data_IF_710123837757
#
_entry.id   IF_710123837757
#
_cell.length_a   1.000
_cell.length_b   1.000
_cell.length_c   1.000
_cell.angle_alpha   90.00
_cell.angle_beta   90.00
_cell.angle_gamma   90.00
#
_symmetry.space_group_name_H-M   'P 1'
#
loop_
_entity.id
_entity.type
_entity.pdbx_description
1 polymer ?
#
# COMPACT_ATOMS: atom_id res chain seq x y z
N UNK A 1 -6.65 -2.20 10.35
CA UNK A 1 -5.71 -3.60 9.51
C UNK A 1 -4.57 -4.08 10.07
N UNK A 2 -3.75 -3.71 9.95
CA UNK A 2 -2.82 -4.21 10.62
C UNK A 2 -2.49 -5.46 11.69
N UNK A 3 -3.57 -4.85 13.17
CA UNK A 3 -3.62 -5.23 14.07
C UNK A 3 -4.64 -6.10 14.31
N UNK A 4 -5.20 -6.52 13.41
CA UNK A 4 -6.87 -7.38 13.14
C UNK A 4 -6.32 -8.65 12.39
N UNK A 5 -4.79 -8.36 11.40
CA UNK A 5 -4.44 -9.42 10.96
C UNK A 5 -2.88 -9.42 11.92
N UNK A 6 -2.87 -9.31 12.63
CA UNK A 6 -1.83 -9.81 13.66
C UNK A 6 -2.11 -9.67 14.64
N UNK A 7 -2.45 -10.26 15.68
CA UNK A 7 -2.75 -10.42 17.38
C UNK A 7 -1.05 -10.18 18.26
N UNK A 8 -0.75 -9.15 18.45
CA UNK A 8 0.28 -8.68 19.15
C UNK A 8 0.04 -9.64 20.63
N UNK A 9 1.19 -10.83 20.47
CA UNK A 9 1.36 -11.91 21.62
C UNK A 9 2.41 -11.45 22.52
N UNK A 10 3.40 -10.32 22.13
CA UNK A 10 4.14 -9.78 23.52
C UNK A 10 3.53 -8.20 23.57
N UNK A 11 4.21 -8.23 24.94
CA UNK A 11 3.99 -5.98 25.04
C UNK A 11 5.32 -5.64 24.10
N UNK A 12 5.24 -4.42 23.78
CA UNK A 12 5.91 -3.72 23.34
C UNK A 12 7.11 -3.52 24.61
N UNK A 13 8.58 -3.40 24.16
CA UNK A 13 9.49 -3.39 24.81
C UNK A 13 10.14 -1.75 24.69
N UNK A 14 9.55 -1.17 25.71
CA UNK A 14 9.77 0.59 26.06
C UNK A 14 10.91 0.98 26.55
N UNK A 15 12.00 0.21 26.69
CA UNK A 15 13.35 0.55 27.18
C UNK A 15 13.96 0.96 26.48
N UNK A 16 14.07 2.44 27.28
CA UNK A 16 14.80 3.92 26.67
C UNK A 16 16.11 3.70 26.04
N UNK A 17 17.01 2.58 26.57
CA UNK A 17 18.73 2.42 26.59
C UNK A 17 18.23 1.87 25.10
N UNK A 18 17.58 1.22 24.19
CA UNK A 18 17.73 0.55 22.83
C UNK A 18 17.43 1.54 22.06
N UNK A 19 17.71 2.87 22.39
CA UNK A 19 16.92 4.36 21.33
C UNK A 19 18.75 4.69 21.18
N UNK A 20 19.48 4.55 22.10
CA UNK A 20 20.65 5.73 22.21
C UNK A 20 21.65 4.90 21.54
N UNK A 21 21.74 3.85 20.74
CA UNK A 21 22.80 3.57 19.93
C UNK A 21 22.28 3.93 18.21
N UNK A 22 21.40 4.48 17.83
CA UNK A 22 22.09 4.82 16.44
C UNK A 22 21.69 6.23 16.26
N UNK A 23 21.83 7.09 16.82
CA UNK A 23 21.46 8.95 17.00
C UNK A 23 22.30 9.57 16.64
N UNK A 24 23.77 9.30 15.99
CA UNK A 24 24.39 10.45 16.42
C UNK A 24 25.20 11.03 14.92
N UNK A 25 25.26 10.08 13.56
CA UNK A 25 26.27 10.15 12.53
C UNK A 25 25.63 10.98 11.83
N UNK A 26 24.36 11.68 11.71
CA UNK A 26 23.79 12.36 10.66
C UNK A 26 22.62 13.65 10.80
N UNK A 27 23.07 14.21 12.01
CA UNK A 27 22.37 15.08 12.27
C UNK A 27 22.51 16.27 12.14
N UNK A 28 21.54 16.91 11.05
CA UNK A 28 21.50 18.43 10.53
C UNK A 28 22.28 19.16 11.82
N UNK A 29 23.24 20.09 11.34
CA UNK A 29 23.51 21.15 12.02
C UNK A 29 22.69 22.90 12.26
N UNK A 30 21.77 22.76 11.37
CA UNK A 30 20.94 23.69 11.41
C UNK A 30 19.88 23.45 10.31
N UNK A 31 18.92 24.49 10.91
CA UNK A 31 17.67 24.34 9.88
C UNK A 31 17.60 24.20 8.19
N UNK A 32 18.88 25.32 7.59
CA UNK A 32 19.32 25.28 6.66
C UNK A 32 20.14 24.09 6.06
N UNK A 33 20.87 23.44 6.84
CA UNK A 33 21.64 22.47 6.63
C UNK A 33 20.18 20.94 6.49
N UNK A 34 19.06 20.75 7.45
CA UNK A 34 18.50 20.17 7.10
C UNK A 34 17.35 20.41 5.81
N UNK A 35 17.11 21.79 5.44
CA UNK A 35 16.40 21.86 4.07
C UNK A 35 17.00 21.25 3.10
N UNK A 36 18.32 21.46 3.26
CA UNK A 36 19.48 21.47 1.92
C UNK A 36 19.60 19.57 1.84
N UNK A 37 19.75 19.07 2.69
CA UNK A 37 20.23 17.51 2.95
C UNK A 37 19.19 17.13 2.46
N UNK A 38 17.45 17.78 3.21
CA UNK A 38 16.06 17.08 2.43
C UNK A 38 15.57 17.12 1.33
N UNK A 39 16.14 18.10 0.58
CA UNK A 39 15.97 19.08 -0.59
C UNK A 39 16.74 17.61 -1.74
N UNK A 40 18.20 17.46 -1.56
CA UNK A 40 19.25 16.35 -1.80
C UNK A 40 18.87 15.14 -2.02
N UNK A 41 17.82 14.71 -0.70
CA UNK A 41 17.28 13.34 -1.05
C UNK A 41 16.26 13.63 -1.72
N UNK A 42 15.29 14.57 -1.47
CA UNK A 42 14.22 15.01 -2.26
C UNK A 42 14.09 14.55 -3.69
N UNK A 43 15.30 15.06 -4.42
CA UNK A 43 15.65 15.51 -5.67
C UNK A 43 16.19 13.56 -6.22
N UNK A 44 17.07 13.15 -5.53
CA UNK A 44 17.84 11.61 -5.82
C UNK A 44 15.94 10.52 -5.80
N UNK A 45 15.30 10.89 -4.84
CA UNK A 45 13.91 10.03 -5.09
C UNK A 45 12.95 10.60 -6.08
N UNK A 46 12.79 11.67 -6.51
CA UNK A 46 12.13 12.22 -7.66
C UNK A 46 12.63 12.28 -9.04
N UNK A 47 14.12 11.96 -9.11
CA UNK A 47 14.72 11.17 -10.11
C UNK A 47 14.25 9.73 -10.56
N UNK A 48 14.70 9.00 -9.66
CA UNK A 48 14.23 7.92 -9.35
C UNK A 48 12.62 7.37 -9.65
N UNK A 49 11.61 8.47 -9.05
CA UNK A 49 10.16 8.15 -9.53
C UNK A 49 10.14 8.39 -11.20
N UNK A 50 10.76 9.73 -11.55
CA UNK A 50 10.40 10.14 -12.84
C UNK A 50 11.06 8.88 -13.65
N UNK A 51 11.81 8.40 -14.13
CA UNK A 51 12.68 7.72 -14.69
C UNK A 51 11.82 6.42 -14.54
N UNK A 52 11.26 5.77 -13.61
CA UNK A 52 10.44 4.33 -13.11
C UNK A 52 9.23 4.73 -13.70
N UNK A 53 8.77 6.49 -14.05
CA UNK A 53 6.98 6.30 -14.70
C UNK A 53 7.62 6.54 -16.02
N UNK A 54 8.46 7.25 -16.92
CA UNK A 54 8.76 6.97 -18.47
C UNK A 54 9.00 5.41 -18.55
N UNK A 55 9.89 5.04 -18.02
CA UNK A 55 9.84 3.31 -18.26
C UNK A 55 8.49 2.54 -18.53
N UNK A 56 7.26 2.73 -17.48
CA UNK A 56 6.44 2.28 -17.52
C UNK A 56 5.40 2.78 -18.04
N UNK A 57 5.41 4.21 -18.33
CA UNK A 57 4.22 4.96 -19.73
C UNK A 57 4.60 4.12 -21.16
N UNK A 58 6.30 4.08 -21.38
CA UNK A 58 6.29 3.20 -22.67
C UNK A 58 6.32 2.31 -22.52
N UNK A 59 6.19 1.15 -21.53
CA UNK A 59 5.99 -0.29 -22.03
C UNK A 59 4.34 -0.18 -21.61
N UNK A 60 3.66 0.18 -20.98
CA UNK A 60 2.02 0.52 -21.27
C UNK A 60 1.82 0.72 -22.72
N UNK A 61 2.29 1.68 -23.13
CA UNK A 61 2.29 1.99 -24.84
C UNK A 61 2.30 0.72 -25.59
N UNK A 62 3.23 0.32 -25.52
CA UNK A 62 4.53 -1.44 -26.60
C UNK A 62 3.12 -2.57 -25.99
N UNK A 63 2.44 -2.39 -24.70
CA UNK A 63 1.71 -3.24 -24.58
C UNK A 63 0.27 -2.82 -25.24
N UNK A 64 0.08 -2.08 -24.96
CA UNK A 64 -1.58 -1.32 -25.86
C UNK A 64 -1.53 -1.92 -27.19
N UNK A 65 -0.18 -1.28 -27.88
CA UNK A 65 -0.12 -1.43 -28.82
C UNK A 65 0.25 -3.12 -29.38
N UNK A 66 1.15 -3.80 -29.14
CA UNK A 66 0.56 -5.17 -28.92
C UNK A 66 -0.51 -6.35 -28.93
N UNK A 67 -1.72 -5.55 -27.61
CA UNK A 67 -2.49 -6.23 -27.61
C UNK A 67 -3.52 -5.69 -28.75
N UNK A 68 -3.55 -4.65 -28.97
CA UNK A 68 -4.62 -4.10 -29.96
C UNK A 68 -3.91 -4.39 -31.43
N UNK A 69 -3.09 -4.65 -31.82
CA UNK A 69 -2.54 -5.83 -32.90
C UNK A 69 -3.12 -7.55 -33.04
N UNK A 70 -2.81 -7.54 -31.72
CA UNK A 70 -3.58 -9.35 -31.64
C UNK A 70 -5.21 -9.47 -31.37
N UNK A 71 -5.42 -8.06 -31.14
CA UNK A 71 -6.92 -7.75 -31.21
C UNK A 71 -7.59 -7.41 -32.34
N UNK A 72 -7.09 -6.83 -33.02
CA UNK A 72 -7.45 -7.13 -34.34
C UNK A 72 -7.53 -7.90 -35.56
N UNK A 73 -6.79 -9.02 -35.32
CA UNK A 73 -7.01 -10.34 -35.40
C UNK A 73 -8.16 -11.56 -34.83
N UNK A 74 -8.99 -10.53 -33.89
CA UNK A 74 -10.45 -11.15 -33.74
C UNK A 74 -11.51 -9.91 -33.56
N UNK A 75 -11.30 -8.53 -34.27
CA UNK A 75 -12.46 -7.77 -34.82
C UNK A 75 -12.35 -6.80 -33.38
N UNK A 76 -11.24 -6.52 -32.76
CA UNK A 76 -11.17 -5.94 -31.20
C UNK A 76 -9.93 -4.87 -31.34
N UNK A 77 -9.89 -3.96 -32.49
CA UNK A 77 -8.26 -3.29 -32.11
C UNK A 77 -8.09 -2.00 -30.69
N UNK A 78 -9.64 -2.16 -30.31
CA UNK A 78 -9.65 -1.11 -29.36
C UNK A 78 -9.12 -2.15 -27.91
N UNK A 79 -8.64 -3.18 -28.17
CA UNK A 79 -8.13 -3.55 -26.80
C UNK A 79 -6.66 -3.10 -26.22
N UNK A 80 -6.79 -2.55 -24.81
CA UNK A 80 -5.80 -2.31 -24.08
C UNK A 80 -5.71 -2.81 -22.69
N UNK A 81 -4.48 -2.65 -21.80
CA UNK A 81 -4.23 -2.86 -20.64
C UNK A 81 -4.90 -2.53 -19.71
N UNK A 82 -5.60 -1.27 -19.98
CA UNK A 82 -6.76 -0.77 -18.86
C UNK A 82 -8.24 -1.44 -19.38
N UNK A 83 -8.33 -2.05 -20.14
CA UNK A 83 -9.82 -2.02 -20.66
C UNK A 83 -9.75 -3.28 -20.15
N UNK A 84 -9.04 -4.58 -20.04
CA UNK A 84 -8.23 -6.02 -19.62
C UNK A 84 -8.89 -5.86 -17.93
N UNK A 85 -7.66 -4.78 -17.44
CA UNK A 85 -8.07 -4.34 -15.58
C UNK A 85 -9.25 -3.73 -15.58
N UNK A 86 -9.35 -3.26 -16.12
CA UNK A 86 -11.01 -2.45 -15.84
C UNK A 86 -12.16 -3.59 -16.00
N UNK A 87 -12.23 -4.88 -16.48
CA UNK A 87 -13.12 -6.24 -16.71
C UNK A 87 -12.78 -6.72 -15.36
N UNK A 88 -11.38 -7.30 -14.87
CA UNK A 88 -11.06 -7.84 -13.96
C UNK A 88 -11.09 -7.62 -12.67
N UNK A 89 -11.08 -6.17 -12.16
CA UNK A 89 -11.35 -5.46 -10.78
C UNK A 89 -12.88 -4.29 -11.52
N UNK A 90 -13.58 -4.53 -11.98
CA UNK A 90 -15.09 -4.30 -11.81
C UNK A 90 -16.00 -4.51 -10.21
N UNK A 91 -15.88 -6.09 -11.02
CA UNK A 91 -16.56 -6.51 -9.53
C UNK A 91 -15.96 -5.91 -8.34
N UNK A 92 -14.93 -5.74 -7.99
CA UNK A 92 -14.29 -4.89 -6.89
C UNK A 92 -14.76 -3.21 -6.59
N UNK A 93 -14.70 -2.88 -7.88
CA UNK A 93 -14.99 -1.36 -7.97
C UNK A 93 -16.69 -1.46 -7.00
N UNK A 94 -17.51 -2.23 -7.85
CA UNK A 94 -18.94 -1.95 -7.64
C UNK A 94 -18.99 -2.29 -6.25
N UNK A 95 -18.36 -3.11 -6.02
CA UNK A 95 -18.13 -3.81 -4.29
C UNK A 95 -17.94 -2.54 -3.28
N UNK A 96 -16.82 -1.67 -3.87
CA UNK A 96 -16.85 -0.37 -2.99
C UNK A 96 -17.54 0.60 -3.16
N UNK A 97 -18.76 0.58 -3.93
CA UNK A 97 -19.84 1.29 -4.09
C UNK A 97 -19.74 2.08 -5.21
N UNK A 98 -19.23 2.11 -6.46
CA UNK A 98 -18.90 2.81 -7.53
C UNK A 98 -20.18 1.65 -8.76
N UNK A 99 -21.25 2.99 -8.83
CA UNK A 99 -22.71 2.17 -10.47
C UNK A 99 -21.92 1.11 -10.77
N UNK A 100 -22.50 0.08 -11.32
CA UNK A 100 -22.22 -1.02 -12.23
C UNK A 100 -21.80 0.01 -13.95
N UNK A 101 -22.21 1.08 -14.43
CA UNK A 101 -21.34 1.66 -15.81
C UNK A 101 -20.61 2.57 -15.32
N UNK A 102 -20.30 2.82 -14.59
CA UNK A 102 -18.88 2.92 -14.21
C UNK A 102 -17.92 2.51 -13.33
N UNK A 103 -17.94 1.20 -12.99
CA UNK A 103 -17.31 0.39 -12.60
C UNK A 103 -16.05 -0.33 -13.46
N UNK A 104 -16.13 -0.26 -14.63
CA UNK A 104 -15.07 -0.66 -15.61
C UNK A 104 -13.96 0.35 -15.54
N UNK A 105 -14.62 1.75 -15.29
CA UNK A 105 -13.88 2.86 -15.63
C UNK A 105 -12.90 2.92 -14.25
N UNK A 106 -13.52 2.76 -13.19
CA UNK A 106 -12.39 2.39 -11.75
C UNK A 106 -12.04 1.60 -11.65
N UNK A 107 -12.75 -0.05 -11.80
CA UNK A 107 -11.42 -0.81 -11.95
C UNK A 107 -10.19 -0.85 -12.53
N UNK A 108 -10.36 -0.19 -13.79
CA UNK A 108 -8.99 -0.25 -14.54
C UNK A 108 -7.89 0.36 -13.74
N UNK A 109 -8.09 1.95 -12.85
CA UNK A 109 -7.13 2.75 -11.76
C UNK A 109 -7.23 1.87 -11.01
N UNK A 110 -7.82 0.88 -10.49
CA UNK A 110 -7.73 0.07 -8.74
C UNK A 110 -6.57 -0.71 -9.52
N UNK A 111 -7.20 -1.52 -10.75
CA UNK A 111 -6.27 -2.46 -11.41
C UNK A 111 -4.82 -2.16 -11.63
N UNK A 112 -4.43 -0.60 -12.33
CA UNK A 112 -3.44 -0.19 -12.86
C UNK A 112 -2.91 0.34 -11.39
N UNK A 113 -3.18 0.62 -10.13
CA UNK A 113 -2.52 0.74 -9.29
C UNK A 113 -2.28 -0.40 -8.18
N UNK A 114 -2.26 -1.64 -8.32
CA UNK A 114 -2.38 -2.50 -8.09
C UNK A 114 -0.85 -3.21 -8.72
N UNK A 115 -1.23 -3.86 -10.02
CA UNK A 115 -0.29 -4.06 -11.22
C UNK A 115 1.09 -3.11 -11.69
N UNK A 116 0.75 -1.92 -11.63
CA UNK A 116 1.62 -1.06 -11.84
C UNK A 116 2.37 -0.24 -10.42
N UNK A 117 1.29 0.98 -10.50
CA UNK A 117 1.94 1.78 -9.35
C UNK A 117 0.89 2.78 -9.64
N UNK A 118 0.51 3.77 -8.26
CA UNK A 118 -0.12 4.68 -8.02
C UNK A 118 -0.23 5.62 -8.59
N UNK A 119 1.19 6.48 -8.93
CA UNK A 119 1.54 7.68 -9.62
C UNK A 119 0.59 7.35 -11.03
N UNK A 120 0.97 6.72 -11.93
CA UNK A 120 0.86 5.62 -12.99
C UNK A 120 -0.90 6.10 -13.45
N UNK A 121 -1.38 5.24 -12.39
CA UNK A 121 -2.82 5.17 -12.09
C UNK A 121 -3.40 7.10 -11.66
N UNK A 122 -2.70 8.00 -11.10
CA UNK A 122 -3.62 9.20 -11.01
C UNK A 122 -2.98 9.98 -11.77
N UNK A 123 -1.64 9.79 -12.82
CA UNK A 123 -1.67 10.63 -13.94
C UNK A 123 -2.63 10.24 -15.11
N UNK A 124 -3.37 8.87 -15.22
CA UNK A 124 -4.25 8.56 -15.96
C UNK A 124 -5.54 9.10 -15.67
N UNK A 125 -6.03 9.11 -14.40
CA UNK A 125 -7.12 9.48 -13.92
C UNK A 125 -7.35 11.30 -13.60
N UNK A 126 -5.82 11.73 -13.79
CA UNK A 126 -6.02 12.98 -14.05
C UNK A 126 -6.75 14.08 -15.32
N UNK A 127 -7.12 12.91 -16.44
CA UNK A 127 -7.54 13.27 -17.81
C UNK A 127 -9.06 13.35 -16.97
N UNK A 128 -9.43 12.46 -16.18
CA UNK A 128 -11.11 12.52 -15.91
C UNK A 128 -11.61 13.39 -14.88
N UNK A 129 -10.32 14.25 -14.55
CA UNK A 129 -10.74 14.95 -13.58
C UNK A 129 -11.17 16.39 -14.07
N UNK A 130 -10.60 16.50 -15.58
CA UNK A 130 -10.99 17.76 -16.13
C UNK A 130 -12.48 17.77 -16.53
N UNK A 131 -12.60 19.12 -17.28
CA UNK A 131 -14.24 19.49 -17.48
C UNK A 131 -14.37 18.42 -18.20
N UNK A 132 -16.35 18.27 -18.22
CA UNK A 132 -16.50 17.00 -18.09
C UNK A 132 -16.76 17.28 -20.22
N UNK A 133 -16.33 18.34 -20.60
CA UNK A 133 -16.66 18.62 -22.07
C UNK A 133 -15.13 18.57 -22.16
N UNK A 134 -13.91 18.42 -21.80
CA UNK A 134 -12.86 18.26 -22.36
C UNK A 134 -12.67 16.38 -22.39
N UNK A 135 -13.32 15.64 -21.19
CA UNK A 135 -13.34 14.80 -21.19
C UNK A 135 -14.36 13.92 -22.20
N UNK A 136 -15.55 14.49 -22.51
CA UNK A 136 -16.27 13.70 -24.07
C UNK A 136 -15.19 13.97 -24.90
N UNK A 137 -15.03 15.11 -25.05
CA UNK A 137 -13.95 15.83 -26.51
C UNK A 137 -12.53 14.92 -26.55
N UNK A 138 -12.37 14.14 -25.61
CA UNK A 138 -11.34 12.86 -25.57
C UNK A 138 -11.62 11.66 -26.15
N UNK A 139 -12.99 11.60 -26.17
CA UNK A 139 -13.68 10.21 -26.61
C UNK A 139 -13.55 9.37 -24.73
N UNK A 140 -13.66 9.99 -23.82
CA UNK A 140 -13.74 9.58 -22.77
C UNK A 140 -14.99 9.53 -22.18
N UNK A 141 -15.39 8.40 -21.25
CA UNK A 141 -16.79 8.23 -20.35
C UNK A 141 -16.71 9.13 -19.56
N UNK A 142 -17.76 10.17 -18.80
CA UNK A 142 -17.46 11.10 -17.94
C UNK A 142 -18.35 10.36 -17.19
N UNK A 143 -17.77 10.70 -15.62
CA UNK A 143 -18.39 10.00 -14.56
C UNK A 143 -18.25 10.60 -13.46
N UNK A 144 -18.92 10.67 -12.47
CA UNK A 144 -20.12 11.08 -11.84
C UNK A 144 -18.75 11.47 -10.72
N UNK A 145 -18.95 12.78 -9.97
CA UNK A 145 -18.08 13.48 -8.60
C UNK A 145 -17.79 12.25 -7.40
N UNK A 146 -19.22 11.53 -7.56
CA UNK A 146 -19.28 10.55 -6.28
C UNK A 146 -17.94 8.99 -6.83
N UNK A 147 -18.20 9.12 -8.04
CA UNK A 147 -17.29 7.60 -8.21
C UNK A 147 -15.73 8.11 -8.63
N UNK A 148 -15.50 9.70 -9.07
CA UNK A 148 -14.13 10.76 -8.75
C UNK A 148 -13.36 10.68 -7.38
N UNK A 149 -14.40 10.72 -6.06
CA UNK A 149 -13.96 10.21 -5.29
C UNK A 149 -14.36 9.24 -4.61
N UNK A 150 -14.64 8.36 -5.00
CA UNK A 150 -14.05 6.77 -4.71
C UNK A 150 -13.11 6.47 -4.87
N UNK A 151 -12.73 6.70 -6.61
CA UNK A 151 -11.34 6.39 -7.02
C UNK A 151 -10.35 7.12 -6.57
N UNK A 152 -10.25 8.32 -6.15
CA UNK A 152 -9.11 8.93 -5.40
C UNK A 152 -9.35 8.70 -3.89
N UNK A 153 -9.90 7.88 -3.21
CA UNK A 153 -9.72 7.12 -2.12
C UNK A 153 -9.13 5.90 -2.22
N UNK A 154 -9.48 5.24 -3.16
CA UNK A 154 -8.79 3.93 -3.57
C UNK A 154 -7.83 4.07 -4.02
N UNK A 155 -6.89 4.95 -4.85
CA UNK A 155 -6.06 5.16 -5.05
C UNK A 155 -4.93 5.42 -4.34
N UNK A 156 -5.48 6.29 -2.71
CA UNK A 156 -4.62 6.97 -1.63
C UNK A 156 -3.86 6.13 -1.48
N UNK A 157 -2.56 5.15 -1.72
CA UNK A 157 -1.60 4.46 -0.56
C UNK A 157 -0.87 4.02 -1.25
N UNK A 158 -0.13 3.61 -1.06
CA UNK A 158 1.58 2.74 -1.85
C UNK A 158 1.38 1.40 -1.78
N UNK A 159 0.19 0.76 -1.81
CA UNK A 159 0.04 -0.85 -2.15
C UNK A 159 -0.29 -1.24 -3.62
N UNK A 160 0.99 -2.13 -3.86
CA UNK A 160 0.85 -1.95 -5.22
C UNK A 160 2.30 -3.39 -5.01
N UNK A 161 2.11 -3.98 -5.78
CA UNK A 161 3.13 -5.21 -6.21
C UNK A 161 4.74 -5.23 -6.01
N UNK A 162 5.04 -3.64 -6.43
CA UNK A 162 6.44 -3.30 -6.61
C UNK A 162 7.05 -2.51 -4.87
N UNK A 163 5.82 -2.11 -4.34
CA UNK A 163 5.90 -1.58 -2.70
C UNK A 163 6.16 -2.96 -2.14
N UNK A 164 6.04 -3.97 -2.10
CA UNK A 164 6.51 -5.59 -1.44
C UNK A 164 7.67 -5.65 -1.46
N UNK A 165 8.29 -5.31 -2.89
CA UNK A 165 10.03 -5.41 -3.30
C UNK A 165 10.86 -4.54 -2.46
N UNK A 166 10.23 -3.00 -2.48
CA UNK A 166 11.08 -2.54 -2.03
C UNK A 166 10.73 -2.68 -0.28
N UNK A 167 9.83 -2.80 0.73
CA UNK A 167 9.71 -3.13 2.02
C UNK A 167 10.87 -4.34 1.93
N UNK A 168 10.93 -5.21 1.52
CA UNK A 168 11.43 -6.54 1.41
C UNK A 168 13.27 -6.17 1.68
N UNK A 169 13.14 -5.20 0.65
CA UNK A 169 14.89 -4.35 0.27
C UNK A 169 14.97 -3.56 1.18
N UNK A 170 14.27 -3.05 1.98
CA UNK A 170 14.45 -1.06 2.77
C UNK A 170 14.73 -2.11 4.33
N UNK A 171 13.39 -3.06 4.59
CA UNK A 171 13.77 -3.61 6.13
C UNK A 171 14.35 -4.76 6.18
N UNK A 172 14.74 -5.10 5.24
CA UNK A 172 15.93 -6.18 5.32
C UNK A 172 17.30 -5.80 5.45
N UNK A 173 17.45 -4.92 5.56
CA UNK A 173 18.87 -4.03 5.80
C UNK A 173 18.78 -3.26 7.24
N UNK A 174 17.63 -3.32 7.78
CA UNK A 174 16.98 -2.47 9.16
C UNK A 174 16.93 -3.53 10.30
N UNK A 175 16.67 -4.67 9.97
CA UNK A 175 16.98 -5.60 10.80
C UNK A 175 16.75 -6.94 10.11
N UNK A 176 18.58 -7.77 10.85
CA UNK A 176 18.86 -8.97 10.34
C UNK A 176 18.10 -9.83 11.49
N UNK A 177 17.24 -10.14 11.32
CA UNK A 177 16.33 -11.43 11.93
C UNK A 177 16.14 -12.66 11.08
N UNK A 178 16.36 -13.44 11.33
CA UNK A 178 16.29 -14.81 10.84
C UNK A 178 15.02 -15.32 9.67
N UNK A 179 15.63 -15.54 8.70
CA UNK A 179 14.50 -15.77 7.90
C UNK A 179 13.42 -17.17 7.77
N UNK A 180 13.18 -17.21 9.00
CA UNK A 180 12.10 -18.27 9.49
C UNK A 180 10.82 -17.41 9.40
N UNK A 181 11.05 -16.40 9.82
CA UNK A 181 9.21 -15.56 9.72
C UNK A 181 8.90 -15.07 8.94
N UNK A 182 9.75 -14.79 7.78
CA UNK A 182 8.98 -14.09 6.38
C UNK A 182 7.91 -15.12 5.80
N UNK A 183 8.67 -16.37 6.17
CA UNK A 183 8.10 -17.42 5.68
C UNK A 183 6.45 -17.72 5.87
N UNK A 184 6.07 -17.26 6.99
CA UNK A 184 4.38 -17.47 7.65
C UNK A 184 3.95 -15.97 7.33
N UNK A 185 4.12 -14.81 6.89
CA UNK A 185 4.29 -13.66 6.15
C UNK A 185 3.32 -14.19 4.43
N UNK A 186 3.90 -14.72 3.78
CA UNK A 186 3.22 -15.18 2.89
C UNK A 186 2.30 -16.14 2.46
N UNK A 187 2.45 -17.26 3.62
CA UNK A 187 1.62 -18.00 3.72
C UNK A 187 -0.11 -17.19 4.07
N UNK A 188 0.10 -16.08 4.60
CA UNK A 188 -1.04 -15.25 4.77
C UNK A 188 -1.68 -14.84 3.96
N UNK A 189 -0.89 -13.98 3.58
CA UNK A 189 -1.18 -13.04 1.68
C UNK A 189 -2.06 -13.90 0.48
N UNK A 190 -1.75 -15.19 0.37
CA UNK A 190 -1.27 -16.06 -0.70
C UNK A 190 -2.91 -16.67 -0.52
N UNK A 191 -3.55 -16.83 0.64
CA UNK A 191 -4.54 -17.51 0.66
C UNK A 191 -5.35 -17.16 1.35
N UNK A 192 -6.93 -16.77 1.40
CA UNK A 192 -7.76 -16.82 2.04
C UNK A 192 -8.15 -18.13 2.52
N UNK A 193 -7.99 -18.42 3.91
CA UNK A 193 -8.08 -19.78 4.30
C UNK A 193 -7.16 -19.82 6.02
N UNK A 194 -7.64 -19.96 7.03
CA UNK A 194 -7.80 -20.07 8.16
C UNK A 194 -7.12 -21.51 7.97
N UNK A 195 -6.12 -21.61 8.17
CA UNK A 195 -4.90 -22.54 8.77
C UNK A 195 -4.58 -22.35 10.69
N UNK A 196 -5.67 -22.67 11.03
CA UNK A 196 -5.53 -22.92 12.44
C UNK A 196 -4.07 -23.84 12.75
N UNK A 197 -3.14 -23.36 13.26
CA UNK A 197 -2.25 -24.15 14.20
C UNK A 197 -2.40 -24.97 15.11
N UNK A 198 -2.84 -26.30 15.74
CA UNK A 198 -2.96 -26.39 17.21
C UNK A 198 -2.12 -26.28 18.12
N UNK A 199 -2.25 -25.69 19.05
CA UNK A 199 -1.68 -24.98 20.27
C UNK A 199 -1.56 -26.53 21.49
N UNK A 200 -0.15 -26.81 21.41
CA UNK A 200 0.57 -28.27 21.69
C UNK A 200 0.67 -27.87 23.38
N UNK A 201 0.32 -26.58 23.46
CA UNK A 201 0.80 -26.25 25.13
C UNK A 201 -0.23 -26.08 26.02
N UNK A 202 -1.22 -26.87 26.05
CA UNK A 202 -1.92 -27.21 27.55
C UNK A 202 -1.34 -28.70 28.26
N UNK A 203 -0.31 -29.56 27.83
CA UNK A 203 -0.32 -30.75 28.57
C UNK A 203 0.72 -30.94 29.37
N UNK A 204 1.56 -29.91 29.92
CA UNK A 204 2.61 -29.64 30.56
C UNK A 204 2.24 -28.88 32.01
N UNK A 205 1.59 -29.54 33.11
CA UNK A 205 1.45 -28.94 34.14
C UNK A 205 2.31 -28.32 35.13
N UNK A 206 2.71 -27.51 35.83
CA UNK A 206 1.72 -27.60 37.11
C UNK A 206 3.00 -27.74 38.03
N UNK A 207 3.70 -26.80 38.95
CA UNK A 207 3.96 -26.94 39.85
C UNK A 207 4.72 -25.62 40.16
N UNK A 208 4.25 -24.85 41.72
CA UNK A 208 4.43 -23.93 42.86
C UNK A 208 5.17 -22.70 42.04
N UNK A 209 5.02 -21.66 42.50
CA UNK A 209 5.50 -20.89 43.37
C UNK A 209 4.48 -19.69 43.97
N UNK A 210 5.05 -19.08 45.40
CA UNK A 210 3.54 -18.47 46.19
C UNK A 210 3.13 -16.47 45.73
N UNK A 211 1.85 -16.38 46.15
CA UNK A 211 1.44 -15.02 46.07
C UNK A 211 2.12 -14.47 47.20
N UNK A 212 3.00 -13.37 46.41
CA UNK A 212 3.37 -12.35 47.02
C UNK A 212 2.34 -10.80 47.13
N UNK A 213 1.89 -10.86 48.10
CA UNK A 213 0.63 -9.30 48.21
C UNK A 213 1.63 -8.20 48.55
N UNK A 214 2.20 -6.94 47.86
CA UNK A 214 2.17 -5.64 47.99
C UNK A 214 1.43 -4.68 48.17
N UNK A 215 0.82 -4.05 48.75
CA UNK A 215 -0.16 -3.29 49.26
C UNK A 215 0.05 -1.68 48.06
N UNK A 216 -1.28 -2.02 47.04
CA UNK A 216 -1.55 -0.41 46.57
C UNK A 216 -1.57 0.68 47.40
N UNK A 217 -0.90 1.83 47.11
CA UNK A 217 -1.54 3.07 47.12
C UNK A 217 -2.18 3.81 45.90
N UNK A 218 -3.51 3.87 45.92
CA UNK A 218 -4.38 5.01 45.61
C UNK A 218 -4.26 5.48 44.40
N UNK A 219 -5.15 5.10 43.39
CA UNK A 219 -5.47 5.72 42.02
C UNK A 219 -5.68 7.57 42.52
N UNK A 220 -4.74 8.06 42.06
CA UNK A 220 -5.24 10.13 42.00
C UNK A 220 -5.50 10.23 40.73
N UNK A 221 -7.17 10.60 40.60
CA UNK A 221 -6.82 10.54 39.16
C UNK A 221 -6.87 12.78 39.38
N UNK A 222 -6.66 13.06 38.12
CA UNK A 222 -6.87 14.36 37.43
C UNK A 222 -7.26 14.77 36.32
N UNK A 223 -8.74 15.09 36.65
CA UNK A 223 -9.23 15.30 35.29
C UNK A 223 -9.33 16.95 35.20
N UNK A 224 -8.62 17.52 34.05
CA UNK A 224 -8.60 18.84 33.65
C UNK A 224 -8.10 19.13 32.08
N UNK A 225 -9.13 18.64 31.21
CA UNK A 225 -9.94 19.90 30.29
C UNK A 225 -9.01 21.53 30.39
N UNK A 226 -8.93 21.33 29.07
CA UNK A 226 -8.36 22.14 28.22
C UNK A 226 -7.81 21.90 26.65
#
# INVERSE_FOLDING_TARGET
>A
MPKLSYRKRKKPDDNPAHDSQSADADKPANVLDAAASGAASGMQLALNVGAMLLAFIALIALLNGILSGVGGWFNHPELSLQMILGWIFSPLAWVIGVPWHEAAVAGSFIGQKLIINEFVAYMNFGEYLKADAEVAAAGLQVISDHTKAIISFALCGFANLSSIAILIGGLGGMGAQPAAGYRSAWATCGSGGDAVQPDERHHRRGFSRPVSLSPEPAATVPLVLL
#
